data_IF_615571303777
#
_entry.id   IF_615571303777
#
_cell.length_a   1.000
_cell.length_b   1.000
_cell.length_c   1.000
_cell.angle_alpha   90.00
_cell.angle_beta   90.00
_cell.angle_gamma   90.00
#
_symmetry.space_group_name_H-M   'P 1'
#
loop_
_entity.id
_entity.type
_entity.pdbx_description
1 polymer ?
#
# COMPACT_ATOMS: atom_id res chain seq x y z
N UNK A 1 -5.21 -6.60 -33.63
CA UNK A 1 -5.15 -7.47 -35.21
C UNK A 1 -3.64 -7.24 -35.85
N UNK A 2 -2.92 -6.34 -35.57
CA UNK A 2 -1.49 -5.75 -35.86
C UNK A 2 -0.84 -6.64 -35.06
N UNK A 3 -0.71 -6.38 -33.64
CA UNK A 3 0.23 -6.82 -32.37
C UNK A 3 -0.20 -8.15 -32.46
N UNK A 4 -0.92 -8.90 -32.80
CA UNK A 4 -1.39 -9.83 -32.80
C UNK A 4 -0.23 -10.86 -33.49
N UNK A 5 -0.44 -10.35 -34.99
CA UNK A 5 0.31 -10.89 -36.02
C UNK A 5 2.08 -10.82 -35.74
N UNK A 6 2.13 -9.59 -35.29
CA UNK A 6 3.31 -9.02 -34.61
C UNK A 6 4.31 -9.79 -33.76
N UNK A 7 3.70 -10.74 -32.82
CA UNK A 7 4.16 -11.68 -32.13
C UNK A 7 3.98 -13.08 -32.71
N UNK A 8 2.78 -13.66 -33.54
CA UNK A 8 1.99 -14.81 -33.37
C UNK A 8 2.00 -15.34 -35.39
N UNK A 9 2.50 -14.38 -36.01
CA UNK A 9 2.34 -14.72 -37.44
C UNK A 9 2.98 -16.29 -37.90
N UNK A 10 2.13 -16.88 -38.53
CA UNK A 10 2.28 -18.33 -39.00
C UNK A 10 2.08 -19.17 -37.91
N UNK A 11 2.01 -18.84 -36.85
CA UNK A 11 1.86 -20.14 -35.47
C UNK A 11 0.60 -20.74 -35.78
N UNK A 12 0.35 -21.72 -35.05
CA UNK A 12 -1.01 -22.14 -34.72
C UNK A 12 -1.93 -21.52 -33.86
N UNK A 13 -1.21 -20.42 -32.55
CA UNK A 13 -1.62 -19.93 -32.09
C UNK A 13 -2.24 -18.56 -32.47
N UNK A 14 -1.76 -17.87 -33.53
CA UNK A 14 -2.59 -16.66 -34.26
C UNK A 14 -4.23 -17.10 -34.01
N UNK A 15 -4.62 -17.87 -34.91
CA UNK A 15 -6.57 -18.36 -35.23
C UNK A 15 -6.83 -18.27 -33.23
N UNK A 16 -6.25 -18.79 -32.50
CA UNK A 16 -6.86 -18.74 -31.04
C UNK A 16 -6.55 -17.60 -30.61
N UNK A 17 -6.13 -16.92 -30.88
CA UNK A 17 -5.74 -15.52 -30.17
C UNK A 17 -6.94 -14.51 -30.56
N UNK A 18 -6.61 -14.61 -32.02
CA UNK A 18 -8.46 -13.80 -32.83
C UNK A 18 -9.25 -14.09 -32.59
N UNK A 19 -9.90 -15.76 -32.39
CA UNK A 19 -11.16 -15.95 -31.37
C UNK A 19 -11.04 -15.09 -30.34
N UNK A 20 -10.41 -15.33 -29.16
CA UNK A 20 -9.99 -15.19 -28.02
C UNK A 20 -10.45 -13.53 -28.03
N UNK A 21 -9.99 -12.90 -28.79
CA UNK A 21 -9.83 -11.42 -28.84
C UNK A 21 -11.30 -10.94 -29.29
N UNK A 22 -12.15 -11.45 -30.14
CA UNK A 22 -13.77 -11.35 -30.35
C UNK A 22 -14.21 -11.74 -29.34
N UNK A 23 -13.90 -12.80 -29.10
CA UNK A 23 -14.99 -13.06 -27.32
C UNK A 23 -14.80 -12.02 -26.41
N UNK A 24 -13.75 -11.88 -26.68
CA UNK A 24 -13.34 -10.42 -25.49
C UNK A 24 -14.40 -8.99 -25.64
N UNK A 25 -14.20 -8.78 -26.72
CA UNK A 25 -15.03 -7.61 -27.59
C UNK A 25 -16.65 -8.53 -27.34
N UNK A 26 -16.75 -9.27 -27.67
CA UNK A 26 -18.73 -9.65 -27.43
C UNK A 26 -18.93 -9.59 -25.31
N UNK A 27 -17.90 -9.49 -24.66
CA UNK A 27 -17.77 -9.42 -23.24
C UNK A 27 -17.89 -8.13 -22.73
N UNK A 28 -17.27 -7.37 -23.50
CA UNK A 28 -16.71 -5.62 -23.29
C UNK A 28 -18.62 -4.67 -24.10
N UNK A 29 -18.99 -5.75 -25.53
CA UNK A 29 -20.22 -4.98 -25.67
C UNK A 29 -21.67 -5.64 -25.02
N UNK A 30 -21.28 -6.62 -24.45
CA UNK A 30 -22.39 -7.78 -23.12
C UNK A 30 -22.35 -6.72 -21.72
N UNK A 31 -21.03 -6.26 -21.67
CA UNK A 31 -21.12 -5.15 -20.30
C UNK A 31 -21.89 -4.18 -20.32
N UNK A 32 -20.87 -3.20 -21.80
CA UNK A 32 -22.33 -1.79 -21.96
C UNK A 32 -23.38 -1.59 -21.70
N UNK A 33 -24.01 -2.98 -21.83
CA UNK A 33 -25.52 -3.20 -21.96
C UNK A 33 -26.02 -3.27 -20.08
N UNK A 34 -25.07 -3.43 -19.33
CA UNK A 34 -25.38 -3.50 -18.16
C UNK A 34 -25.97 -1.51 -17.72
N UNK A 35 -27.36 -2.11 -16.39
CA UNK A 35 -27.45 -0.55 -15.89
C UNK A 35 -26.24 -0.22 -15.53
N UNK A 36 -25.81 1.56 -15.43
CA UNK A 36 -24.87 2.27 -14.83
C UNK A 36 -23.32 1.92 -15.26
N UNK A 37 -23.11 1.33 -16.30
CA UNK A 37 -22.12 1.02 -16.99
C UNK A 37 -21.61 -0.51 -15.88
N UNK A 38 -22.73 -1.22 -15.19
CA UNK A 38 -22.10 -2.38 -14.14
C UNK A 38 -21.63 -1.65 -12.88
N UNK A 39 -21.62 0.07 -12.82
CA UNK A 39 -21.39 0.88 -11.22
C UNK A 39 -22.32 0.62 -10.47
N UNK A 40 -22.01 0.25 -8.89
CA UNK A 40 -22.92 0.08 -7.93
C UNK A 40 -22.56 0.84 -7.02
N UNK A 41 -23.73 1.16 -6.23
CA UNK A 41 -23.57 1.65 -4.56
C UNK A 41 -22.36 0.77 -3.65
N UNK A 42 -21.54 0.71 -3.29
CA UNK A 42 -21.38 -0.67 -2.62
C UNK A 42 -21.40 -0.45 -1.00
N UNK A 43 -22.30 0.70 -0.51
CA UNK A 43 -22.88 0.30 0.36
C UNK A 43 -24.40 -0.49 0.72
N UNK A 44 -24.70 -0.82 -0.40
CA UNK A 44 -26.00 -2.23 -1.19
C UNK A 44 -25.31 -3.34 -1.34
N UNK A 45 -24.65 -3.84 -0.10
CA UNK A 45 -24.21 -5.27 -0.34
C UNK A 45 -25.41 -6.20 -1.08
N UNK A 46 -26.76 -6.20 -1.53
CA UNK A 46 -27.02 -6.98 -2.42
C UNK A 46 -27.10 -6.60 -3.83
N UNK A 47 -27.06 -5.28 -3.98
CA UNK A 47 -27.01 -4.76 -5.45
C UNK A 47 -25.04 -5.12 -5.78
N UNK A 48 -24.46 -5.12 -5.09
CA UNK A 48 -22.92 -5.19 -5.03
C UNK A 48 -23.16 -6.97 -5.84
N UNK A 49 -23.75 -7.47 -4.95
CA UNK A 49 -23.99 -9.29 -5.01
C UNK A 49 -24.22 -9.38 -6.63
N UNK A 50 -25.65 -8.74 -6.83
CA UNK A 50 -26.18 -8.71 -8.15
C UNK A 50 -25.27 -8.36 -9.45
N UNK A 51 -24.34 -7.24 -9.45
CA UNK A 51 -23.42 -6.92 -10.34
C UNK A 51 -22.50 -7.67 -10.70
N UNK A 52 -21.51 -8.06 -9.88
CA UNK A 52 -20.62 -9.22 -9.80
C UNK A 52 -21.62 -10.74 -10.16
N UNK A 53 -22.43 -11.09 -9.95
CA UNK A 53 -23.02 -12.14 -10.53
C UNK A 53 -23.22 -12.22 -11.96
N UNK A 54 -24.31 -10.91 -12.77
CA UNK A 54 -23.86 -10.45 -13.68
C UNK A 54 -22.70 -10.78 -14.54
N UNK A 55 -21.81 -9.97 -14.13
CA UNK A 55 -20.42 -9.73 -15.03
C UNK A 55 -19.92 -11.89 -14.93
N UNK A 56 -20.11 -12.13 -14.10
CA UNK A 56 -19.60 -13.63 -14.15
C UNK A 56 -19.93 -14.49 -15.27
N UNK A 57 -21.39 -14.15 -15.27
CA UNK A 57 -22.67 -14.83 -16.25
C UNK A 57 -22.27 -14.59 -17.95
N UNK A 58 -21.72 -13.14 -17.65
CA UNK A 58 -21.38 -12.46 -19.36
C UNK A 58 -20.41 -13.08 -19.27
N UNK A 59 -19.40 -13.44 -18.81
CA UNK A 59 -18.08 -13.90 -18.66
C UNK A 59 -18.33 -15.48 -19.49
N UNK A 60 -19.01 -16.03 -18.86
CA UNK A 60 -19.28 -17.32 -18.64
C UNK A 60 -19.47 -17.59 -20.48
N UNK A 61 -21.14 -16.76 -20.49
CA UNK A 61 -21.56 -16.69 -21.82
C UNK A 61 -20.85 -16.27 -23.27
N UNK A 62 -20.13 -15.62 -22.47
CA UNK A 62 -19.01 -14.31 -24.06
C UNK A 62 -17.56 -15.31 -24.13
N UNK A 63 -16.74 -15.51 -22.97
CA UNK A 63 -15.58 -16.26 -23.18
C UNK A 63 -15.52 -17.82 -23.19
N UNK A 64 -16.74 -18.60 -22.62
CA UNK A 64 -16.52 -19.96 -22.43
C UNK A 64 -14.96 -20.44 -21.47
N UNK A 65 -15.06 -21.23 -21.76
CA UNK A 65 -13.50 -21.66 -20.62
C UNK A 65 -12.27 -20.83 -21.01
N UNK A 66 -12.03 -19.55 -21.51
CA UNK A 66 -11.53 -18.48 -21.11
C UNK A 66 -11.72 -17.41 -20.10
N UNK A 67 -13.13 -17.79 -19.48
CA UNK A 67 -13.76 -16.92 -18.03
C UNK A 67 -13.05 -16.78 -16.81
N UNK A 68 -12.25 -18.75 -17.34
CA UNK A 68 -11.86 -18.73 -15.74
C UNK A 68 -10.00 -18.29 -15.71
N UNK A 69 -9.20 -18.23 -16.83
CA UNK A 69 -8.07 -17.98 -16.78
C UNK A 69 -7.92 -15.82 -16.78
N UNK A 70 -9.42 -15.58 -17.54
CA UNK A 70 -9.75 -13.92 -17.12
C UNK A 70 -9.70 -13.66 -16.07
N UNK A 71 -11.01 -14.33 -15.27
CA UNK A 71 -11.49 -13.77 -14.03
C UNK A 71 -11.58 -14.48 -13.08
N UNK A 72 -11.11 -15.77 -13.11
CA UNK A 72 -11.44 -16.78 -11.69
C UNK A 72 -10.73 -16.19 -10.13
N UNK A 73 -9.83 -15.63 -10.47
CA UNK A 73 -9.30 -15.24 -8.95
C UNK A 73 -9.92 -13.78 -8.80
N UNK A 74 -9.96 -12.80 -9.97
CA UNK A 74 -11.01 -12.10 -9.67
C UNK A 74 -12.32 -12.24 -9.06
N UNK A 75 -13.15 -12.80 -9.52
CA UNK A 75 -14.09 -13.13 -9.22
C UNK A 75 -13.95 -13.56 -7.43
N UNK A 76 -13.48 -14.62 -7.68
CA UNK A 76 -12.91 -15.17 -6.43
C UNK A 76 -12.78 -14.09 -5.06
N UNK A 77 -11.72 -13.34 -5.67
CA UNK A 77 -11.23 -12.19 -4.77
C UNK A 77 -12.62 -11.25 -4.23
N UNK A 78 -13.21 -10.70 -5.25
CA UNK A 78 -14.76 -10.14 -5.36
C UNK A 78 -15.52 -10.09 -4.15
N UNK A 79 -16.02 -11.91 -4.13
CA UNK A 79 -17.24 -12.88 -3.62
C UNK A 79 -16.12 -13.23 -2.32
N UNK A 80 -14.81 -13.13 -2.12
CA UNK A 80 -14.05 -13.16 -1.04
C UNK A 80 -14.68 -11.71 0.09
N UNK A 81 -14.07 -10.42 -0.45
CA UNK A 81 -14.30 -9.32 0.05
C UNK A 81 -15.44 -9.53 0.43
N UNK A 82 -16.38 -9.26 -0.41
CA UNK A 82 -17.93 -9.40 0.10
C UNK A 82 -18.47 -9.94 0.82
N UNK A 83 -18.02 -11.31 0.85
CA UNK A 83 -18.53 -12.57 2.13
C UNK A 83 -18.07 -11.71 3.27
N UNK A 84 -16.47 -10.89 3.49
CA UNK A 84 -15.90 -10.02 4.10
C UNK A 84 -17.19 -9.01 5.13
N UNK A 85 -16.97 -8.00 3.87
CA UNK A 85 -17.90 -6.84 4.39
C UNK A 85 -19.54 -7.50 5.12
N UNK A 86 -20.11 -8.43 4.27
CA UNK A 86 -21.95 -8.66 4.87
C UNK A 86 -21.11 -9.16 6.38
N UNK A 87 -20.37 -9.95 6.45
CA UNK A 87 -20.13 -10.75 8.17
C UNK A 87 -19.72 -9.26 8.75
N UNK A 88 -18.81 -8.41 8.39
CA UNK A 88 -18.41 -7.10 9.35
C UNK A 88 -20.10 -6.43 9.35
N UNK A 89 -20.51 -6.01 8.82
CA UNK A 89 -22.06 -5.45 8.66
C UNK A 89 -22.81 -5.84 9.52
N UNK A 90 -23.42 -7.15 9.43
CA UNK A 90 -24.14 -7.78 10.29
C UNK A 90 -24.17 -7.65 11.76
N UNK A 91 -25.19 -6.81 11.70
CA UNK A 91 -25.60 -6.52 13.20
C UNK A 91 -26.06 -7.22 14.10
N UNK A 92 -26.61 -8.86 13.71
CA UNK A 92 -27.19 -9.76 14.62
C UNK A 92 -26.49 -10.42 14.99
N UNK A 93 -24.55 -10.54 15.07
CA UNK A 93 -23.65 -11.04 15.12
C UNK A 93 -22.78 -10.39 16.28
N UNK A 94 -22.38 -11.01 17.39
CA UNK A 94 -21.32 -10.43 18.16
C UNK A 94 -20.19 -10.23 17.54
N UNK A 95 -19.05 -9.42 18.25
CA UNK A 95 -17.81 -9.76 17.50
C UNK A 95 -16.48 -11.35 17.74
N UNK A 96 -17.15 -11.82 18.39
CA UNK A 96 -16.55 -13.45 18.69
C UNK A 96 -16.77 -14.16 17.71
N UNK A 97 -18.12 -13.64 16.92
CA UNK A 97 -19.34 -14.65 15.88
C UNK A 97 -18.68 -14.11 14.82
N UNK A 98 -18.22 -13.00 14.48
CA UNK A 98 -17.90 -12.52 13.15
C UNK A 98 -16.45 -12.93 12.92
N UNK A 99 -15.34 -13.13 14.32
CA UNK A 99 -14.24 -13.35 14.39
C UNK A 99 -14.13 -15.04 13.68
N UNK A 100 -15.00 -15.66 14.36
CA UNK A 100 -15.27 -16.80 14.05
C UNK A 100 -15.69 -16.92 12.29
N UNK A 101 -16.66 -16.56 12.38
CA UNK A 101 -16.90 -16.44 10.73
C UNK A 101 -16.03 -15.90 9.27
N UNK A 102 -15.12 -14.84 9.82
CA UNK A 102 -14.22 -14.26 9.02
C UNK A 102 -12.41 -15.17 9.23
N UNK A 103 -12.55 -16.24 10.12
CA UNK A 103 -11.58 -17.16 10.14
C UNK A 103 -11.75 -18.10 9.50
N UNK A 104 -13.34 -18.37 9.09
CA UNK A 104 -13.81 -19.85 8.43
C UNK A 104 -13.73 -19.48 6.85
N UNK A 105 -14.32 -18.29 6.69
CA UNK A 105 -14.30 -17.83 5.75
C UNK A 105 -12.71 -17.94 5.17
N UNK A 106 -11.84 -17.40 5.86
CA UNK A 106 -10.16 -17.54 5.04
C UNK A 106 -9.44 -18.80 5.30
N UNK A 107 -10.29 -19.80 5.27
CA UNK A 107 -10.21 -21.31 5.14
C UNK A 107 -10.06 -21.44 4.05
N UNK A 108 -10.95 -20.88 2.67
CA UNK A 108 -11.52 -21.34 2.20
C UNK A 108 -10.84 -20.43 0.81
N UNK A 109 -9.49 -19.93 1.40
CA UNK A 109 -8.78 -19.08 0.38
C UNK A 109 -7.72 -20.17 -0.30
N UNK A 110 -7.87 -19.86 -1.97
CA UNK A 110 -7.46 -20.67 -2.86
C UNK A 110 -5.43 -20.70 -2.14
N UNK A 111 -4.77 -21.12 -2.51
CA UNK A 111 -3.28 -21.53 -2.26
C UNK A 111 -2.63 -20.41 -2.86
N UNK A 112 -2.94 -20.00 -3.88
CA UNK A 112 -2.24 -18.66 -4.60
C UNK A 112 -2.18 -17.60 -3.70
N UNK A 113 -3.73 -17.66 -3.61
CA UNK A 113 -4.50 -16.11 -3.05
C UNK A 113 -3.45 -16.15 -1.39
N UNK A 114 -3.36 -17.34 -0.53
CA UNK A 114 -3.06 -17.60 0.90
C UNK A 114 -1.41 -17.31 0.15
N UNK A 115 -0.62 -17.76 -0.52
CA UNK A 115 0.84 -17.43 -0.66
C UNK A 115 1.24 -16.33 -1.03
N UNK A 116 0.00 -15.48 -1.83
CA UNK A 116 0.21 -13.86 -1.91
C UNK A 116 0.31 -13.11 -0.45
N UNK A 117 -1.01 -13.42 0.17
CA UNK A 117 -1.41 -12.89 1.13
C UNK A 117 -0.21 -13.28 2.18
N UNK A 118 0.29 -14.44 2.58
CA UNK A 118 1.84 -14.59 3.83
C UNK A 118 2.67 -13.87 3.11
N UNK A 119 2.95 -13.19 1.89
CA UNK A 119 3.91 -12.94 1.52
C UNK A 119 3.68 -11.23 1.72
N UNK A 120 2.97 -10.43 2.22
CA UNK A 120 2.42 -9.28 1.74
C UNK A 120 2.85 -9.39 3.54
N UNK A 121 1.68 -10.13 4.11
CA UNK A 121 2.24 -9.96 5.66
C UNK A 121 3.50 -10.08 6.32
N UNK A 122 4.36 -11.12 5.62
CA UNK A 122 5.64 -11.31 6.21
C UNK A 122 6.57 -9.98 5.93
N UNK A 123 6.19 -9.14 4.70
CA UNK A 123 6.71 -7.54 4.59
C UNK A 123 6.43 -6.98 5.41
N UNK A 124 4.42 -7.10 6.12
CA UNK A 124 4.23 -5.97 6.52
C UNK A 124 5.19 -6.00 8.36
N UNK A 125 4.79 -7.36 8.62
CA UNK A 125 5.85 -7.79 9.90
C UNK A 125 7.24 -6.94 10.02
N UNK A 126 7.70 -7.48 9.03
CA UNK A 126 9.19 -6.85 8.95
C UNK A 126 9.32 -5.26 9.06
N UNK A 127 8.29 -4.84 8.49
CA UNK A 127 8.51 -3.32 9.03
C UNK A 127 7.86 -2.88 10.48
N UNK A 128 6.76 -4.02 10.77
CA UNK A 128 5.86 -3.52 11.61
C UNK A 128 7.27 -3.35 12.99
N UNK A 129 7.78 -4.97 13.18
CA UNK A 129 9.11 -5.00 13.87
C UNK A 129 10.30 -3.91 14.21
N UNK A 130 10.97 -3.18 12.94
CA UNK A 130 11.76 -2.33 12.82
C UNK A 130 11.20 -0.81 13.42
N UNK A 131 9.75 -1.21 13.31
CA UNK A 131 9.27 0.31 13.53
C UNK A 131 9.07 0.16 15.39
N UNK A 132 8.61 -0.82 15.71
CA UNK A 132 8.66 -1.21 17.05
C UNK A 132 9.79 -1.42 17.76
N UNK A 133 11.49 -1.42 17.17
CA UNK A 133 12.11 -1.43 17.90
C UNK A 133 12.91 0.35 18.39
N UNK A 134 12.42 0.90 17.17
CA UNK A 134 12.63 2.59 17.01
C UNK A 134 11.52 3.24 18.09
N UNK A 135 10.33 2.60 18.16
CA UNK A 135 9.79 3.59 19.39
C UNK A 135 10.30 2.82 20.75
N UNK A 136 10.26 2.10 21.40
CA UNK A 136 11.22 1.36 22.41
C UNK A 136 12.50 2.11 22.48
N UNK A 137 13.52 3.00 21.71
CA UNK A 137 14.71 3.64 21.41
C UNK A 137 15.86 2.79 21.82
N UNK A 138 15.48 1.39 21.01
CA UNK A 138 16.46 0.68 20.91
C UNK A 138 17.89 0.93 20.06
N UNK A 139 18.91 0.53 20.83
CA UNK A 139 20.39 1.37 20.26
C UNK A 139 20.40 0.77 18.92
N UNK A 140 21.93 1.14 17.96
CA UNK A 140 21.88 0.78 16.12
C UNK A 140 22.24 -0.94 16.61
N UNK A 141 22.62 -1.21 17.96
CA UNK A 141 23.64 -2.68 18.43
C UNK A 141 22.32 -3.57 18.77
N UNK A 142 21.63 -3.01 19.59
CA UNK A 142 20.31 -4.02 20.00
C UNK A 142 19.53 -4.44 18.97
N UNK A 143 18.85 -3.19 17.31
CA UNK A 143 18.14 -3.27 16.72
C UNK A 143 18.92 -4.31 15.61
N UNK A 144 20.39 -4.53 15.43
CA UNK A 144 21.06 -5.31 14.58
C UNK A 144 21.37 -6.59 14.93
N UNK A 145 21.34 -6.59 16.18
CA UNK A 145 21.33 -8.20 16.89
C UNK A 145 19.87 -8.51 16.67
N UNK A 146 19.07 -8.10 17.19
CA UNK A 146 17.63 -8.84 17.17
C UNK A 146 16.90 -8.65 16.02
N UNK A 147 17.48 -8.14 14.50
CA UNK A 147 16.69 -7.70 13.37
C UNK A 147 17.95 -9.07 12.47
N UNK A 148 18.92 -9.51 12.72
CA UNK A 148 19.51 -10.50 12.63
C UNK A 148 19.00 -12.04 12.13
N UNK A 149 18.23 -12.22 13.73
CA UNK A 149 17.45 -13.50 13.65
C UNK A 149 16.02 -13.46 12.95
N UNK A 150 15.75 -12.18 12.25
CA UNK A 150 14.24 -12.43 11.79
C UNK A 150 14.44 -11.72 10.27
N UNK A 151 15.50 -10.97 10.15
CA UNK A 151 15.78 -9.86 8.73
C UNK A 151 16.96 -10.98 7.76
N UNK A 152 17.71 -11.40 8.28
CA UNK A 152 19.25 -11.65 8.37
C UNK A 152 20.32 -10.25 8.23
N UNK A 153 21.95 -10.86 8.33
CA UNK A 153 22.41 -9.79 8.70
C UNK A 153 22.74 -8.23 7.42
N UNK A 154 21.90 -8.74 6.60
CA UNK A 154 22.04 -7.38 5.56
C UNK A 154 21.01 -6.31 5.88
N UNK A 155 19.75 -7.00 6.06
CA UNK A 155 18.94 -6.07 6.39
C UNK A 155 18.95 -5.03 8.14
N UNK A 156 19.44 -6.33 8.97
CA UNK A 156 19.93 -5.86 9.65
C UNK A 156 20.66 -4.72 9.68
N UNK A 157 22.28 -4.74 9.45
CA UNK A 157 23.23 -4.15 9.37
C UNK A 157 22.96 -2.54 8.31
N UNK A 158 21.43 -2.72 7.15
CA UNK A 158 21.13 -1.16 6.60
C UNK A 158 20.03 -0.76 7.97
N UNK A 159 19.53 -1.36 8.94
CA UNK A 159 18.51 -0.39 9.79
C UNK A 159 19.56 -0.12 10.91
N UNK A 160 20.40 -0.88 11.23
CA UNK A 160 21.26 -0.09 12.52
C UNK A 160 21.63 1.24 11.49
N UNK A 161 22.15 1.32 10.61
CA UNK A 161 23.44 2.48 10.19
C UNK A 161 21.76 3.82 9.94
N UNK A 162 20.64 3.34 9.22
CA UNK A 162 19.54 4.31 9.30
C UNK A 162 19.41 4.90 10.88
N UNK A 163 19.41 3.69 11.86
CA UNK A 163 19.22 4.09 13.50
C UNK A 163 20.49 4.95 13.53
N UNK A 164 21.43 5.25 13.22
CA UNK A 164 23.02 6.12 13.66
C UNK A 164 22.49 7.21 12.76
N UNK A 165 22.24 7.33 11.27
CA UNK A 165 21.74 8.21 10.80
C UNK A 165 20.67 9.63 11.14
N UNK A 166 19.65 8.67 11.57
CA UNK A 166 19.00 9.47 12.42
C UNK A 166 19.13 9.62 13.96
N UNK A 167 19.99 9.43 14.68
CA UNK A 167 20.44 9.85 15.63
C UNK A 167 21.45 11.11 15.84
N UNK A 168 22.09 10.84 14.05
CA UNK A 168 23.24 12.27 14.22
C UNK A 168 22.04 13.35 13.78
N UNK A 169 21.38 12.72 12.48
CA UNK A 169 20.50 14.08 12.39
C UNK A 169 19.70 15.24 13.26
N UNK A 170 19.03 13.95 14.50
CA UNK A 170 18.28 14.88 15.99
C UNK A 170 19.03 15.57 16.35
N UNK A 171 20.71 14.93 16.75
CA UNK A 171 21.28 15.71 17.40
C UNK A 171 21.68 17.08 16.14
N UNK A 172 21.61 16.70 15.17
CA UNK A 172 22.25 18.30 14.66
C UNK A 172 21.17 19.33 14.91
N UNK A 173 19.93 18.77 14.62
CA UNK A 173 19.05 19.59 14.68
C UNK A 173 18.20 20.24 15.90
N UNK A 174 18.63 19.29 16.97
CA UNK A 174 18.80 19.37 18.66
C UNK A 174 19.60 20.84 18.50
N UNK A 175 20.91 21.00 18.13
CA UNK A 175 21.97 22.08 18.22
C UNK A 175 21.14 23.49 17.56
N UNK A 176 20.39 22.73 15.96
CA UNK A 176 20.42 23.94 15.38
C UNK A 176 19.05 24.50 15.67
N UNK A 177 18.10 24.17 16.67
CA UNK A 177 16.84 24.39 17.57
C UNK A 177 16.80 25.29 18.50
N UNK A 178 18.57 25.05 19.16
CA UNK A 178 19.30 25.81 20.69
C UNK A 178 19.48 27.24 20.23
N UNK A 179 20.51 27.16 18.43
CA UNK A 179 20.82 28.36 18.37
C UNK A 179 19.56 29.27 17.53
N UNK A 180 18.67 28.56 16.85
CA UNK A 180 17.61 29.01 16.11
C UNK A 180 16.46 29.89 17.01
N UNK A 181 16.17 29.67 18.43
CA UNK A 181 16.18 29.92 19.54
C UNK A 181 16.51 31.30 20.23
N UNK A 182 17.83 31.67 20.17
CA UNK A 182 18.88 32.10 20.43
C UNK A 182 18.38 33.56 19.55
N UNK A 183 18.58 33.24 18.28
CA UNK A 183 18.15 34.48 16.82
C UNK A 183 16.44 34.93 17.11
N UNK A 184 15.66 34.03 18.04
CA UNK A 184 14.07 34.30 18.03
C UNK A 184 14.47 35.12 19.21
N UNK A 185 14.93 34.77 20.05
CA UNK A 185 15.04 36.14 21.28
C UNK A 185 16.08 37.05 21.10
N UNK A 186 16.38 37.44 19.83
CA UNK A 186 17.69 38.46 19.97
C UNK A 186 16.99 39.74 19.62
N UNK A 187 15.19 40.08 19.51
CA UNK A 187 14.51 41.09 19.15
C UNK A 187 14.85 41.84 17.86
N UNK A 188 14.58 40.62 16.81
CA UNK A 188 15.13 41.29 15.39
C UNK A 188 13.86 41.72 15.06
N UNK A 189 13.71 42.15 13.72
CA UNK A 189 12.47 42.36 13.18
C UNK A 189 12.63 40.89 12.32
N UNK A 190 11.33 40.94 12.00
CA UNK A 190 10.96 39.39 11.39
C UNK A 190 11.40 39.16 9.93
N UNK A 191 11.52 39.93 9.02
CA UNK A 191 12.62 40.07 7.92
C UNK A 191 14.39 39.23 8.37
N UNK A 192 14.55 39.91 9.21
CA UNK A 192 16.17 39.72 9.25
C UNK A 192 16.06 38.73 10.53
N UNK A 193 14.92 38.60 11.62
CA UNK A 193 15.11 37.16 11.89
C UNK A 193 14.87 36.47 10.89
N UNK A 194 13.98 35.37 10.08
CA UNK A 194 13.77 34.46 9.46
C UNK A 194 15.03 34.68 8.21
N UNK A 195 15.46 35.59 8.00
CA UNK A 195 16.66 35.79 6.95
C UNK A 195 17.88 35.26 7.70
N UNK A 196 18.35 35.12 8.94
CA UNK A 196 19.75 34.61 10.29
C UNK A 196 19.06 33.42 10.17
N UNK A 197 17.95 32.69 10.24
CA UNK A 197 17.52 31.57 10.98
C UNK A 197 17.69 30.59 9.38
N UNK A 198 17.14 31.16 8.39
CA UNK A 198 16.97 30.81 6.93
C UNK A 198 19.05 30.15 6.65
N UNK A 199 19.62 31.32 7.24
CA UNK A 199 21.30 31.36 6.86
C UNK A 199 22.17 30.23 7.45
N UNK A 200 21.61 30.15 9.01
CA UNK A 200 21.83 29.35 9.97
C UNK A 200 21.53 27.99 9.58
N UNK A 201 20.22 27.92 9.06
CA UNK A 201 19.85 26.02 8.21
C UNK A 201 20.75 25.48 7.20
N UNK A 202 21.09 26.48 6.54
CA UNK A 202 21.80 26.30 5.20
C UNK A 202 23.33 26.24 5.61
N UNK A 203 24.06 26.98 6.32
CA UNK A 203 25.11 26.11 7.21
C UNK A 203 25.22 25.02 7.81
N UNK A 204 24.48 24.43 8.50
CA UNK A 204 24.10 23.31 9.24
C UNK A 204 23.91 21.69 8.77
N UNK A 205 23.02 22.14 7.57
CA UNK A 205 22.72 21.19 6.75
C UNK A 205 22.71 21.49 5.27
N UNK A 206 24.36 20.96 4.79
CA UNK A 206 24.42 20.97 3.54
C UNK A 206 23.82 19.36 2.54
N UNK A 207 23.87 18.73 3.28
CA UNK A 207 23.15 17.58 2.24
C UNK A 207 22.19 17.47 1.68
N UNK A 208 21.61 17.13 1.07
CA UNK A 208 20.65 17.51 -0.14
C UNK A 208 18.96 16.93 0.33
N UNK A 209 18.78 17.82 0.74
CA UNK A 209 16.96 17.87 1.36
C UNK A 209 16.72 18.20 2.88
N UNK A 210 18.23 17.78 3.49
CA UNK A 210 18.65 18.22 4.72
C UNK A 210 18.12 19.61 5.14
N UNK A 211 17.86 20.50 4.72
CA UNK A 211 17.74 22.05 5.03
C UNK A 211 16.33 22.30 4.63
N UNK A 212 15.80 21.35 3.78
CA UNK A 212 13.99 21.54 3.72
C UNK A 212 13.60 20.43 4.31
N UNK A 213 13.90 19.36 5.04
CA UNK A 213 13.38 18.44 6.22
C UNK A 213 13.73 19.53 7.42
N UNK A 214 14.53 20.25 7.85
CA UNK A 214 14.22 21.21 8.65
C UNK A 214 13.80 22.58 9.33
N UNK A 215 13.55 22.90 7.84
CA UNK A 215 12.46 24.16 7.68
C UNK A 215 10.92 23.58 7.85
N UNK A 216 11.13 22.39 7.40
CA UNK A 216 9.61 21.92 8.14
C UNK A 216 8.98 21.42 9.04
N UNK A 217 9.85 21.06 10.02
CA UNK A 217 9.85 20.26 11.32
C UNK A 217 9.98 22.01 12.25
N UNK A 218 10.72 22.79 11.74
CA UNK A 218 10.31 24.43 12.25
C UNK A 218 8.86 25.21 12.06
N UNK A 219 8.44 24.62 11.04
CA UNK A 219 7.09 24.96 10.59
C UNK A 219 6.02 24.21 11.45
N UNK A 220 6.15 23.26 11.68
CA UNK A 220 5.24 21.84 12.92
C UNK A 220 5.64 22.72 14.07
N UNK A 221 6.45 23.24 14.74
CA UNK A 221 7.39 23.58 15.94
C UNK A 221 5.95 24.50 16.07
N UNK A 222 6.05 25.91 15.24
CA UNK A 222 5.49 27.07 15.21
C UNK A 222 3.79 26.83 15.73
N UNK A 223 3.30 25.81 14.78
CA UNK A 223 1.69 26.04 14.54
C UNK A 223 1.95 25.20 16.06
N UNK A 224 2.75 24.73 17.06
CA UNK A 224 2.17 23.95 18.22
C UNK A 224 2.23 24.55 19.28
N UNK A 225 2.62 26.10 18.96
CA UNK A 225 2.78 27.34 20.31
C UNK A 225 1.60 27.95 19.87
#
# INVERSE_FOLDING_TARGET
MREIAAQLDGTMAQPEALDVWHRYRAYLDALAKLPDAGAVDKSDLGALQLALDQRVSIAYRTLGDWSQPFFGAEQWRQRYDLARLKIAQDRTLTEAQKAERLAALAQQMPADERAARQQADRQQAAIDQIAQLQKSGATPDAMRAQLTQTLGPDAAARVAQMQQDDASWQSRYADYAAQRAQIEAAGLSPQDRDAQIAALRQRMFTKSGEAVRAASLDRGAAAAR
#
